data_IF_536026001003
#
_entry.id   IF_536026001003
#
_cell.length_a   1.000
_cell.length_b   1.000
_cell.length_c   1.000
_cell.angle_alpha   90.00
_cell.angle_beta   90.00
_cell.angle_gamma   90.00
#
_symmetry.space_group_name_H-M   'P 1'
#
loop_
_entity.id
_entity.type
_entity.pdbx_description
1 polymer ?
#
# COMPACT_ATOMS: atom_id res chain seq x y z
N UNK A 1 -15.01 -6.98 8.33
CA UNK A 1 -15.05 -7.23 6.39
C UNK A 1 -13.88 -8.17 6.43
N UNK A 2 -14.07 -9.81 6.17
CA UNK A 2 -12.30 -10.28 6.08
C UNK A 2 -11.96 -10.33 4.90
N UNK A 3 -11.22 -9.80 3.63
CA UNK A 3 -10.77 -10.21 2.60
C UNK A 3 -10.20 -11.49 2.61
N UNK A 4 -10.37 -12.22 1.49
CA UNK A 4 -9.87 -13.83 1.84
C UNK A 4 -8.62 -13.31 1.71
N UNK A 5 -7.85 -14.11 3.07
CA UNK A 5 -6.01 -13.99 2.76
C UNK A 5 -5.02 -12.90 3.14
N UNK A 6 -6.20 -11.49 3.03
CA UNK A 6 -5.73 -10.32 3.66
C UNK A 6 -5.93 -10.11 4.99
N UNK A 7 -5.38 -10.49 6.18
CA UNK A 7 -5.92 -9.58 7.45
C UNK A 7 -5.00 -7.84 6.71
N UNK A 8 -5.80 -7.43 6.36
CA UNK A 8 -5.50 -5.77 5.76
C UNK A 8 -4.86 -5.16 7.33
N UNK A 9 -3.66 -5.41 7.27
CA UNK A 9 -3.16 -4.79 9.04
C UNK A 9 -3.93 -3.30 8.79
N UNK A 10 -4.75 -3.19 9.54
CA UNK A 10 -5.79 -1.23 10.23
C UNK A 10 -4.72 -0.76 11.15
N UNK A 11 -3.70 -1.60 12.06
CA UNK A 11 -3.09 -0.83 12.81
C UNK A 11 -1.77 -0.10 12.21
N UNK A 12 -1.60 0.44 12.41
CA UNK A 12 -0.10 1.40 12.15
C UNK A 12 0.77 0.34 12.85
N UNK A 13 2.25 0.26 12.08
CA UNK A 13 3.31 -0.38 12.65
C UNK A 13 3.91 0.72 12.88
N UNK A 14 4.04 0.61 14.73
CA UNK A 14 5.27 1.43 15.11
C UNK A 14 6.80 1.26 14.78
N UNK A 15 6.98 0.33 13.88
CA UNK A 15 8.42 0.05 14.31
C UNK A 15 8.07 0.20 12.25
N UNK A 16 9.69 0.67 12.05
CA UNK A 16 9.65 0.57 10.49
C UNK A 16 9.34 -0.68 9.65
N UNK A 17 8.55 -0.63 8.51
CA UNK A 17 8.00 -1.50 8.19
C UNK A 17 7.76 -1.38 6.76
N UNK A 18 8.09 -2.34 6.04
CA UNK A 18 7.58 -2.75 4.42
C UNK A 18 7.10 -3.60 4.08
N UNK A 19 6.01 -2.98 3.02
CA UNK A 19 4.82 -3.87 2.81
C UNK A 19 5.09 -4.02 0.66
N UNK A 20 4.34 -5.14 0.69
CA UNK A 20 4.68 -4.93 -1.18
C UNK A 20 3.34 -5.62 -1.46
N UNK A 21 1.96 -5.14 -2.27
CA UNK A 21 1.23 -5.50 -2.67
C UNK A 21 1.01 -5.42 -4.16
N UNK A 22 1.25 -6.94 -4.96
CA UNK A 22 0.92 -7.45 -5.95
C UNK A 22 -0.19 -7.25 -6.90
N UNK A 23 -0.58 -6.09 -7.55
CA UNK A 23 -2.72 -5.76 -7.41
C UNK A 23 -2.91 -6.88 -8.74
N UNK A 24 -1.93 -6.59 -9.58
CA UNK A 24 -1.93 -7.69 -11.15
C UNK A 24 -0.35 -8.02 -11.52
N UNK A 25 -0.26 -8.85 -13.01
CA UNK A 25 0.97 -9.09 -13.70
C UNK A 25 2.07 -7.64 -13.80
N UNK A 26 1.27 -6.84 -14.11
CA UNK A 26 2.00 -5.63 -14.55
C UNK A 26 2.00 -4.60 -13.04
N UNK A 27 1.33 -4.33 -12.11
CA UNK A 27 1.13 -3.04 -11.15
C UNK A 27 1.18 -4.06 -9.70
N UNK A 28 2.08 -3.20 -8.88
CA UNK A 28 2.12 -3.45 -7.37
C UNK A 28 2.07 -1.99 -6.78
N UNK A 29 1.69 -2.13 -5.71
CA UNK A 29 2.14 -0.70 -4.82
C UNK A 29 2.82 -1.57 -3.49
N UNK A 30 4.02 -0.68 -2.91
CA UNK A 30 4.81 -0.34 -1.55
C UNK A 30 4.32 0.51 -0.74
N UNK A 31 4.60 -0.09 0.18
CA UNK A 31 4.12 0.78 1.22
C UNK A 31 5.26 0.81 2.48
N UNK A 32 6.26 1.88 2.94
CA UNK A 32 7.25 2.11 3.87
C UNK A 32 6.36 2.67 4.91
N UNK A 33 6.62 2.19 6.23
CA UNK A 33 5.82 2.99 7.22
C UNK A 33 7.65 3.39 7.77
N UNK A 34 7.39 4.35 8.77
CA UNK A 34 8.39 4.78 9.50
C UNK A 34 7.58 5.48 10.90
N UNK A 35 8.38 5.55 12.17
CA UNK A 35 7.64 6.17 13.28
C UNK A 35 7.26 7.53 12.77
N UNK A 36 7.17 8.16 12.08
CA UNK A 36 6.65 9.75 12.28
C UNK A 36 6.00 10.05 10.41
N UNK A 37 6.49 8.77 9.69
CA UNK A 37 5.91 8.67 8.47
C UNK A 37 5.43 7.79 7.41
N UNK A 38 5.20 7.30 6.57
CA UNK A 38 4.54 6.78 5.18
C UNK A 38 5.12 6.99 3.72
N UNK A 39 5.30 6.51 3.02
CA UNK A 39 5.31 6.21 1.80
C UNK A 39 4.71 5.33 0.83
N UNK A 40 3.55 5.65 0.06
CA UNK A 40 3.09 4.82 -0.94
C UNK A 40 3.62 4.56 -2.00
N UNK A 41 4.15 3.47 -2.38
CA UNK A 41 4.71 3.77 -4.30
C UNK A 41 3.60 3.13 -5.30
N UNK A 42 3.54 3.59 -5.95
CA UNK A 42 2.74 2.65 -7.05
C UNK A 42 3.84 2.59 -8.17
N UNK A 43 3.82 1.37 -8.19
CA UNK A 43 4.71 0.64 -9.48
C UNK A 43 4.36 0.04 -10.57
N UNK A 44 4.58 0.25 -11.60
CA UNK A 44 4.46 -0.76 -12.90
C UNK A 44 5.00 -1.44 -13.52
N UNK A 45 5.08 -2.47 -14.67
CA UNK A 45 5.73 -3.14 -15.06
C UNK A 45 6.60 -2.67 -16.32
N UNK A 46 7.52 -2.92 -16.72
CA UNK A 46 8.40 -2.32 -18.02
C UNK A 46 9.40 -3.34 -17.81
N UNK A 47 9.08 -4.70 -19.18
CA UNK A 47 9.61 -5.25 -19.40
C UNK A 47 10.35 -6.29 -17.72
N UNK A 48 11.46 -6.22 -17.46
CA UNK A 48 11.75 -6.90 -16.33
C UNK A 48 12.29 -6.12 -15.20
N UNK A 49 12.02 -4.74 -15.24
CA UNK A 49 12.02 -3.95 -14.34
C UNK A 49 10.81 -2.86 -13.90
N UNK A 50 10.67 -2.67 -12.77
CA UNK A 50 9.75 -2.11 -11.98
C UNK A 50 9.83 -0.45 -11.71
N UNK A 51 8.96 -0.12 -12.65
CA UNK A 51 9.11 1.27 -13.24
C UNK A 51 8.09 2.42 -11.74
N UNK A 52 8.42 3.73 -10.90
CA UNK A 52 7.48 4.48 -10.07
C UNK A 52 6.74 5.08 -10.94
N UNK A 53 5.41 4.81 -10.84
CA UNK A 53 4.40 5.74 -11.87
C UNK A 53 3.57 6.16 -10.79
N UNK A 54 3.84 6.34 -9.57
CA UNK A 54 3.07 7.42 -8.68
C UNK A 54 3.48 7.00 -7.38
N UNK A 55 3.44 8.21 -6.50
CA UNK A 55 4.22 8.46 -4.88
C UNK A 55 3.06 9.42 -4.07
N UNK A 56 2.93 8.74 -3.12
CA UNK A 56 1.85 9.08 -2.05
C UNK A 56 2.39 9.06 -0.97
N UNK A 57 2.37 10.04 0.59
CA UNK A 57 3.18 10.11 1.95
C UNK A 57 2.13 11.33 2.73
N UNK A 58 3.25 10.65 3.88
CA UNK A 58 2.91 11.53 5.01
C UNK A 58 4.26 11.48 5.70
N UNK A 59 4.20 12.99 6.20
CA UNK A 59 5.12 12.98 7.49
C UNK A 59 4.42 13.91 8.76
N UNK A 60 3.93 13.61 10.15
CA UNK A 60 3.93 14.14 11.04
C UNK A 60 3.72 13.68 12.27
N UNK A 61 2.78 14.02 13.19
CA UNK A 61 2.46 13.18 13.81
C UNK A 61 2.16 12.05 13.72
N UNK A 62 2.29 10.72 14.86
CA UNK A 62 1.56 9.62 14.87
C UNK A 62 0.37 9.15 14.74
N UNK A 63 -0.51 10.35 14.94
CA UNK A 63 -2.24 9.93 14.89
C UNK A 63 -2.58 10.88 13.37
N UNK A 64 -1.80 11.69 12.93
CA UNK A 64 -2.00 12.06 11.18
C UNK A 64 -1.39 10.95 10.23
N UNK A 65 -0.54 10.38 10.98
CA UNK A 65 0.56 9.41 9.77
C UNK A 65 -0.39 8.21 9.68
N UNK A 66 -0.57 7.75 10.80
CA UNK A 66 -1.46 6.45 11.46
C UNK A 66 -3.31 6.37 10.28
N UNK A 67 -3.55 8.16 10.31
CA UNK A 67 -5.27 8.35 9.80
C UNK A 67 -4.47 8.06 8.30
N UNK A 68 -3.44 9.04 7.64
CA UNK A 68 -3.22 8.65 6.28
C UNK A 68 -2.81 7.67 5.58
N UNK A 69 -2.23 6.69 6.26
CA UNK A 69 -1.61 5.18 6.03
C UNK A 69 -3.03 4.38 5.92
N UNK A 70 -3.98 4.14 6.86
CA UNK A 70 -4.82 3.63 6.94
C UNK A 70 -6.33 3.72 5.99
N UNK A 71 -6.33 5.15 5.14
CA UNK A 71 -6.34 5.74 3.71
C UNK A 71 -5.88 4.54 2.69
N UNK A 72 -4.59 5.07 2.24
CA UNK A 72 -3.97 4.26 1.56
C UNK A 72 -3.73 2.93 1.48
N UNK A 73 -4.32 2.22 2.72
CA UNK A 73 -4.22 0.84 2.82
C UNK A 73 -5.56 0.37 2.11
N UNK A 74 -6.98 1.24 2.86
CA UNK A 74 -8.13 1.13 2.01
C UNK A 74 -7.95 1.40 0.51
N UNK A 75 -7.26 1.97 0.20
CA UNK A 75 -7.23 2.19 -1.33
C UNK A 75 -6.82 0.95 -1.91
N UNK A 76 -5.51 0.45 -1.67
CA UNK A 76 -4.67 -0.66 -2.28
C UNK A 76 -6.15 -1.66 -1.78
N UNK A 77 -6.61 -2.21 -0.60
CA UNK A 77 -7.76 -3.27 -0.36
C UNK A 77 -8.84 -3.21 -1.78
N UNK A 78 -8.80 -2.37 -2.16
CA UNK A 78 -10.05 -1.68 -2.99
C UNK A 78 -9.13 -2.32 -4.87
N UNK A 79 -8.03 -1.68 -5.12
CA UNK A 79 -7.75 -1.98 -6.03
C UNK A 79 -6.97 -3.66 -5.99
N UNK A 80 -7.05 -4.16 -5.21
CA UNK A 80 -6.93 -5.55 -5.16
C UNK A 80 -8.66 -6.54 -5.32
N UNK A 81 -9.36 -5.96 -5.02
CA UNK A 81 -10.62 -6.50 -4.81
C UNK A 81 -11.26 -6.23 -6.43
N UNK A 82 -10.91 -5.32 -7.27
CA UNK A 82 -11.26 -4.89 -8.73
C UNK A 82 -10.12 -5.48 -9.31
N UNK A 83 -9.04 -5.82 -9.11
CA UNK A 83 -7.85 -6.85 -9.79
C UNK A 83 -8.44 -8.72 -9.90
N UNK A 84 -9.15 -8.85 -8.76
CA UNK A 84 -10.17 -9.92 -8.46
C UNK A 84 -11.03 -10.15 -9.85
N UNK A 85 -11.75 -9.43 -9.65
CA UNK A 85 -13.29 -9.11 -10.71
C UNK A 85 -12.88 -9.34 -12.08
N UNK A 86 -11.63 -9.12 -12.47
CA UNK A 86 -11.66 -9.04 -13.99
C UNK A 86 -10.99 -10.40 -14.31
N UNK A 87 -11.17 -11.53 -14.06
CA UNK A 87 -10.80 -12.59 -13.58
C UNK A 87 -11.87 -13.76 -15.02
#
# INVERSE_FOLDING_TARGET
>A
MKLNGLNVVTKFPRVNSKYQFNINPSERVRIDVNENSFKCLHETKSGDEWLLSGATGARGPIDFVEKQFSKAMKAVSSMMKESENIK
#
